data_IF_950628344134
#
_entry.id   IF_950628344134
#
_cell.length_a   1.000
_cell.length_b   1.000
_cell.length_c   1.000
_cell.angle_alpha   90.00
_cell.angle_beta   90.00
_cell.angle_gamma   90.00
#
_symmetry.space_group_name_H-M   'P 1'
#
loop_
_entity.id
_entity.type
_entity.pdbx_description
1 polymer ?
#
# COMPACT_ATOMS: atom_id res chain seq x y z
N UNK A 1 -20.44 -36.25 -64.37
CA UNK A 1 -20.15 -37.05 -63.38
C UNK A 1 -18.78 -37.14 -63.07
N UNK A 2 -17.92 -36.52 -63.29
CA UNK A 2 -16.67 -36.81 -62.82
C UNK A 2 -16.39 -35.35 -62.22
N UNK A 3 -16.97 -34.58 -62.44
CA UNK A 3 -17.30 -33.18 -61.29
C UNK A 3 -16.98 -33.08 -60.30
N UNK A 4 -18.62 -34.15 -60.07
CA UNK A 4 -19.28 -34.31 -58.56
C UNK A 4 -18.17 -35.17 -57.23
N UNK A 5 -17.68 -35.98 -58.19
CA UNK A 5 -16.76 -36.92 -57.23
C UNK A 5 -15.54 -36.28 -56.97
N UNK A 6 -14.70 -35.33 -58.39
CA UNK A 6 -13.72 -34.28 -57.94
C UNK A 6 -14.61 -33.48 -56.79
N UNK A 7 -15.27 -32.49 -56.47
CA UNK A 7 -15.91 -31.92 -55.71
C UNK A 7 -16.00 -32.78 -54.45
N UNK A 8 -16.74 -33.90 -53.79
CA UNK A 8 -16.97 -35.01 -53.02
C UNK A 8 -15.31 -35.38 -52.39
N UNK A 9 -14.35 -35.47 -52.80
CA UNK A 9 -12.86 -35.77 -52.88
C UNK A 9 -12.37 -34.39 -52.08
N UNK A 10 -12.99 -33.03 -52.83
CA UNK A 10 -12.47 -32.35 -52.43
C UNK A 10 -12.60 -31.74 -51.06
N UNK A 11 -13.85 -31.96 -50.70
CA UNK A 11 -14.43 -31.73 -49.49
C UNK A 11 -14.37 -32.53 -48.23
N UNK A 12 -13.78 -34.00 -48.83
CA UNK A 12 -13.55 -34.76 -47.75
C UNK A 12 -12.16 -35.05 -47.13
N UNK A 13 -11.41 -34.31 -48.25
CA UNK A 13 -10.05 -33.57 -47.95
C UNK A 13 -9.78 -32.69 -46.80
N UNK A 14 -10.71 -31.31 -47.32
CA UNK A 14 -10.72 -30.22 -46.34
C UNK A 14 -11.45 -30.47 -44.85
N UNK A 15 -12.58 -31.72 -44.80
CA UNK A 15 -13.10 -32.33 -43.33
C UNK A 15 -11.89 -33.09 -42.72
N UNK A 16 -11.16 -33.82 -43.36
CA UNK A 16 -9.48 -34.46 -42.66
C UNK A 16 -8.63 -33.62 -42.54
N UNK A 17 -8.91 -32.41 -42.94
CA UNK A 17 -7.41 -31.25 -42.66
C UNK A 17 -7.94 -30.23 -41.65
N UNK A 18 -9.22 -30.61 -41.95
CA UNK A 18 -9.60 -29.65 -40.57
C UNK A 18 -9.43 -29.62 -39.19
N UNK A 19 -9.64 -30.86 -38.58
CA UNK A 19 -8.80 -30.89 -37.08
C UNK A 19 -7.56 -30.92 -37.06
N UNK A 20 -6.75 -30.91 -38.02
CA UNK A 20 -4.90 -30.91 -38.25
C UNK A 20 -4.50 -29.51 -37.71
N UNK A 21 -5.70 -28.25 -38.48
CA UNK A 21 -5.30 -27.17 -38.08
C UNK A 21 -5.64 -26.71 -37.01
N UNK A 22 -6.52 -27.15 -35.71
CA UNK A 22 -7.33 -27.37 -34.99
C UNK A 22 -6.15 -27.30 -33.49
N UNK A 23 -5.30 -27.96 -33.54
CA UNK A 23 -4.28 -27.95 -32.66
C UNK A 23 -3.18 -26.67 -33.33
N UNK A 24 -3.75 -25.51 -33.42
CA UNK A 24 -2.85 -24.32 -32.62
C UNK A 24 -2.31 -25.04 -31.17
N UNK A 25 -1.70 -25.26 -30.98
CA UNK A 25 -0.84 -25.31 -29.23
C UNK A 25 -1.31 -24.05 -29.18
N UNK A 26 -1.77 -23.25 -28.44
CA UNK A 26 -1.93 -22.34 -27.53
C UNK A 26 -0.73 -23.12 -26.64
N UNK A 27 0.82 -22.39 -26.88
CA UNK A 27 1.63 -22.71 -26.51
C UNK A 27 1.44 -22.18 -24.91
N UNK A 28 1.06 -22.62 -23.96
CA UNK A 28 0.71 -21.96 -22.23
C UNK A 28 2.14 -21.24 -21.87
N UNK A 29 2.32 -20.44 -21.82
CA UNK A 29 3.36 -19.59 -21.87
C UNK A 29 3.53 -19.75 -20.09
N UNK A 30 3.69 -20.89 -19.92
CA UNK A 30 4.24 -21.53 -18.21
C UNK A 30 5.34 -21.03 -18.00
N UNK A 31 5.92 -21.03 -16.75
CA UNK A 31 7.22 -20.65 -15.87
C UNK A 31 8.35 -21.50 -16.87
N UNK A 32 9.49 -20.49 -17.76
CA UNK A 32 10.60 -21.17 -18.06
C UNK A 32 11.09 -22.02 -17.27
N UNK A 33 10.66 -21.99 -16.06
CA UNK A 33 11.75 -22.88 -14.85
C UNK A 33 10.82 -24.19 -14.63
N UNK A 34 11.60 -25.44 -14.43
CA UNK A 34 11.22 -26.88 -14.04
C UNK A 34 10.86 -26.67 -12.83
N UNK A 35 11.01 -26.23 -12.31
CA UNK A 35 11.05 -26.10 -10.10
C UNK A 35 11.37 -24.52 -9.81
N UNK A 36 10.41 -24.21 -9.00
CA UNK A 36 10.51 -23.19 -7.94
C UNK A 36 10.60 -23.88 -6.57
N UNK A 37 11.65 -23.27 -5.76
CA UNK A 37 11.87 -23.56 -4.26
C UNK A 37 11.86 -22.64 -3.91
N UNK A 38 10.80 -22.56 -2.58
CA UNK A 38 11.01 -21.39 -1.58
C UNK A 38 11.23 -21.57 -0.03
N UNK A 39 12.28 -20.83 0.18
CA UNK A 39 13.51 -20.83 1.59
C UNK A 39 12.50 -19.80 2.12
N UNK A 40 12.74 -19.97 3.41
CA UNK A 40 12.36 -19.09 4.33
C UNK A 40 14.11 -18.54 5.35
N UNK A 41 14.16 -16.77 4.72
CA UNK A 41 14.70 -15.96 5.52
C UNK A 41 14.53 -15.85 7.18
N UNK A 42 14.93 -15.77 7.86
CA UNK A 42 13.91 -14.96 9.26
C UNK A 42 15.43 -13.63 9.51
N UNK A 43 16.21 -13.56 8.84
CA UNK A 43 17.28 -12.35 8.23
C UNK A 43 17.75 -11.90 7.22
N UNK A 44 17.76 -10.65 7.00
CA UNK A 44 17.38 -10.05 6.08
C UNK A 44 19.11 -9.94 5.11
N UNK A 45 20.11 -9.62 5.91
CA UNK A 45 21.84 -9.56 5.61
C UNK A 45 21.64 -11.11 5.06
N UNK A 46 21.57 -12.04 5.79
CA UNK A 46 21.67 -13.48 5.55
C UNK A 46 21.28 -13.45 3.62
N UNK A 47 19.71 -13.62 3.70
CA UNK A 47 19.13 -13.79 2.63
C UNK A 47 20.01 -12.44 1.18
N UNK A 48 19.84 -11.58 1.92
CA UNK A 48 20.79 -10.54 0.51
C UNK A 48 22.32 -11.19 0.30
N UNK A 49 22.90 -11.95 1.33
CA UNK A 49 24.17 -12.43 0.97
C UNK A 49 24.07 -13.67 0.20
N UNK A 50 22.60 -14.54 -0.02
CA UNK A 50 22.80 -15.79 -0.79
C UNK A 50 22.27 -15.19 -2.13
N UNK A 51 21.60 -14.23 -2.41
CA UNK A 51 21.85 -13.37 -3.36
C UNK A 51 22.32 -13.04 -4.20
N UNK A 52 23.66 -12.37 -3.32
CA UNK A 52 25.08 -12.07 -3.85
C UNK A 52 26.08 -13.37 -4.56
N UNK A 53 25.90 -14.10 -3.56
CA UNK A 53 26.67 -15.03 -3.77
C UNK A 53 25.94 -16.20 -4.85
N UNK A 54 24.83 -15.92 -5.53
CA UNK A 54 23.94 -17.09 -6.72
C UNK A 54 23.17 -18.14 -5.76
N UNK A 55 23.41 -18.51 -4.52
CA UNK A 55 22.44 -19.19 -4.13
C UNK A 55 20.85 -18.89 -4.06
N UNK A 56 20.34 -17.56 -4.22
CA UNK A 56 19.13 -17.55 -4.20
C UNK A 56 18.89 -16.37 -5.00
N UNK A 57 18.21 -16.76 -5.87
CA UNK A 57 17.80 -16.26 -7.27
C UNK A 57 16.89 -15.04 -7.33
N UNK A 58 16.15 -14.89 -6.54
CA UNK A 58 14.69 -13.75 -5.96
C UNK A 58 14.62 -13.76 -4.41
N UNK A 59 15.14 -12.81 -3.81
CA UNK A 59 14.37 -12.16 -2.44
C UNK A 59 13.15 -11.23 -2.74
N UNK A 60 12.21 -11.92 -2.65
CA UNK A 60 10.55 -10.40 -3.31
C UNK A 60 10.23 -10.36 -1.55
N UNK A 61 11.07 -10.23 -0.97
CA UNK A 61 10.60 -9.80 0.57
C UNK A 61 11.09 -7.98 0.58
N UNK A 62 10.42 -6.96 1.72
CA UNK A 62 10.53 -6.36 2.38
C UNK A 62 12.04 -6.29 2.27
N UNK A 63 12.83 -5.11 1.69
CA UNK A 63 14.67 -4.83 2.04
C UNK A 63 14.21 -3.35 2.42
N UNK A 64 14.97 -2.82 3.83
CA UNK A 64 15.00 -1.87 4.81
C UNK A 64 15.75 -0.72 3.61
N UNK A 65 15.23 0.76 3.29
CA UNK A 65 15.54 1.33 2.77
C UNK A 65 17.12 1.89 2.60
N UNK A 66 17.77 1.74 4.17
CA UNK A 66 19.13 1.55 4.38
C UNK A 66 20.36 0.96 3.70
N UNK A 67 19.51 -0.63 3.59
CA UNK A 67 20.16 -1.68 2.44
C UNK A 67 20.09 -1.36 1.21
N UNK A 68 19.11 -0.57 0.85
CA UNK A 68 19.40 -0.09 -0.97
C UNK A 68 20.25 0.82 -1.15
N UNK A 69 20.22 2.01 -0.12
CA UNK A 69 20.85 2.75 -0.73
C UNK A 69 22.56 2.34 -0.72
N UNK A 70 22.93 1.70 0.63
CA UNK A 70 24.57 1.47 0.24
C UNK A 70 24.94 0.87 -0.92
N UNK A 71 26.31 1.41 -1.37
CA UNK A 71 26.84 0.97 -2.53
C UNK A 71 27.14 -0.75 -2.70
N UNK A 72 27.19 -0.91 -1.62
CA UNK A 72 27.86 -2.30 -1.28
C UNK A 72 26.38 -3.23 -1.24
N UNK A 73 25.18 -2.92 -0.93
CA UNK A 73 24.15 -3.65 -1.06
C UNK A 73 23.67 -4.17 -3.09
N UNK A 74 23.89 -2.79 -3.68
CA UNK A 74 23.41 -2.92 -5.08
C UNK A 74 24.62 -3.67 -6.09
N UNK A 75 25.87 -3.85 -5.45
CA UNK A 75 27.17 -4.70 -6.23
C UNK A 75 26.34 -5.92 -6.58
N UNK A 76 26.49 -6.36 -7.89
CA UNK A 76 25.81 -7.89 -8.16
C UNK A 76 24.25 -7.70 -7.58
N UNK A 77 23.81 -7.12 -7.35
CA UNK A 77 22.15 -7.45 -7.45
C UNK A 77 21.20 -5.92 -8.13
N UNK A 78 20.33 -6.52 -8.97
CA UNK A 78 19.52 -5.98 -9.57
C UNK A 78 18.30 -6.10 -8.24
N UNK A 79 17.70 -4.01 -8.44
CA UNK A 79 16.75 -4.34 -7.17
C UNK A 79 15.26 -3.55 -8.24
N UNK A 80 14.21 -4.23 -7.88
CA UNK A 80 13.08 -4.17 -8.14
C UNK A 80 11.87 -3.30 -7.25
N UNK A 81 11.67 -2.01 -7.54
CA UNK A 81 10.82 -1.33 -6.85
C UNK A 81 9.80 -1.54 -6.69
N UNK A 82 8.64 -1.73 -6.02
CA UNK A 82 6.89 -2.06 -5.75
C UNK A 82 6.63 -1.04 -4.90
N UNK A 83 5.33 -0.41 -5.21
CA UNK A 83 4.35 -0.14 -4.37
C UNK A 83 3.63 -1.17 -3.63
N UNK A 84 3.40 -1.31 -2.33
CA UNK A 84 2.77 -2.04 -1.98
C UNK A 84 2.29 -2.59 -1.12
N UNK A 85 2.68 -1.14 0.08
CA UNK A 85 1.95 -0.74 1.19
C UNK A 85 2.10 0.48 1.13
N UNK A 86 1.18 0.65 2.76
CA UNK A 86 0.98 2.39 3.31
C UNK A 86 0.59 2.23 4.63
N UNK A 87 1.18 3.30 4.96
CA UNK A 87 0.90 3.29 6.39
C UNK A 87 -0.11 4.36 6.68
N UNK A 88 -1.21 4.48 7.63
CA UNK A 88 -1.90 4.93 7.95
C UNK A 88 -2.26 4.74 9.29
N UNK A 89 -3.24 6.03 9.94
CA UNK A 89 -3.45 6.16 11.00
C UNK A 89 -4.77 5.99 11.15
N UNK A 90 -5.41 4.70 11.80
CA UNK A 90 -6.85 4.79 12.06
C UNK A 90 -8.02 5.52 13.46
N UNK A 91 -8.75 5.98 13.34
CA UNK A 91 -9.30 6.65 14.20
C UNK A 91 -10.22 6.33 14.56
N UNK A 92 -10.92 5.90 16.18
CA UNK A 92 -11.91 5.36 16.31
C UNK A 92 -13.26 6.42 16.25
N UNK A 93 -14.21 6.66 15.69
CA UNK A 93 -15.28 7.42 15.66
C UNK A 93 -15.96 7.24 16.29
N UNK A 94 -16.34 6.06 17.13
CA UNK A 94 -17.34 5.62 17.95
C UNK A 94 -18.05 6.21 19.08
N UNK A 95 -19.40 6.80 19.33
CA UNK A 95 -19.60 7.41 20.42
C UNK A 95 -19.95 6.46 21.41
N UNK A 96 -18.90 6.69 22.76
CA UNK A 96 -19.48 5.43 24.08
C UNK A 96 -19.95 6.53 25.36
N UNK A 97 -19.61 5.84 26.27
CA UNK A 97 -20.34 6.63 27.98
C UNK A 97 -19.36 7.32 28.11
N UNK A 98 -17.59 7.61 27.67
CA UNK A 98 -16.98 8.83 28.17
C UNK A 98 -16.67 9.35 26.71
N UNK A 99 -16.40 10.39 26.95
CA UNK A 99 -16.39 11.56 26.19
C UNK A 99 -15.09 11.37 24.77
N UNK A 100 -15.36 11.19 23.62
CA UNK A 100 -14.56 10.46 22.23
C UNK A 100 -14.54 11.80 21.58
N UNK A 101 -13.31 13.01 21.49
CA UNK A 101 -13.48 13.59 20.61
C UNK A 101 -13.04 13.64 19.42
N UNK A 102 -12.67 11.88 18.91
CA UNK A 102 -12.92 11.28 17.42
C UNK A 102 -13.97 11.32 17.26
N UNK A 103 -15.59 11.32 18.08
CA UNK A 103 -16.64 11.61 17.51
C UNK A 103 -16.79 12.61 16.69
N UNK A 104 -15.86 13.73 16.86
CA UNK A 104 -16.12 15.16 15.87
C UNK A 104 -15.39 14.79 14.57
N UNK A 105 -16.58 15.30 13.93
CA UNK A 105 -15.99 15.29 12.54
C UNK A 105 -14.80 16.07 11.93
N UNK A 106 -14.70 17.02 12.45
CA UNK A 106 -13.47 18.53 12.15
C UNK A 106 -12.52 17.91 13.51
N UNK A 107 -12.58 17.46 14.24
CA UNK A 107 -11.41 16.63 14.80
C UNK A 107 -10.98 15.78 14.29
N UNK A 108 -11.38 14.97 13.32
CA UNK A 108 -10.65 13.84 12.77
C UNK A 108 -10.27 14.68 11.55
N UNK A 109 -10.47 15.59 11.04
CA UNK A 109 -10.58 16.38 9.54
C UNK A 109 -8.90 17.42 10.21
N UNK A 110 -8.98 17.58 11.38
CA UNK A 110 -7.70 18.50 11.82
C UNK A 110 -6.42 17.28 11.70
N UNK A 111 -6.66 16.28 11.90
CA UNK A 111 -5.33 15.12 12.37
C UNK A 111 -4.70 15.48 10.49
N UNK A 112 -5.03 15.47 9.99
CA UNK A 112 -4.57 16.11 8.34
C UNK A 112 -3.76 16.60 8.40
N UNK A 113 -3.80 18.51 9.28
CA UNK A 113 -3.05 19.01 9.29
C UNK A 113 -1.62 19.10 10.51
N UNK A 114 -2.08 17.73 11.30
CA UNK A 114 -1.04 17.95 12.42
C UNK A 114 0.38 16.81 12.12
N UNK A 115 -0.43 15.58 10.73
CA UNK A 115 0.76 14.69 10.22
C UNK A 115 1.84 15.26 9.66
N UNK A 116 2.84 15.61 9.49
CA UNK A 116 3.79 15.72 8.27
C UNK A 116 4.38 14.68 7.53
N UNK A 117 3.77 14.21 6.70
CA UNK A 117 3.62 12.93 5.67
C UNK A 117 5.30 13.32 5.14
N UNK A 118 5.54 14.16 4.83
CA UNK A 118 6.84 14.70 4.04
C UNK A 118 7.95 14.25 4.52
N UNK A 119 7.90 14.86 5.79
CA UNK A 119 8.81 14.42 6.83
C UNK A 119 8.69 12.73 7.37
N UNK A 120 7.77 12.24 7.14
CA UNK A 120 7.93 11.27 7.56
C UNK A 120 8.49 9.89 6.16
N UNK A 121 7.82 10.77 4.95
CA UNK A 121 8.49 9.67 3.50
C UNK A 121 9.93 10.03 3.64
N UNK A 122 10.71 11.79 3.59
CA UNK A 122 11.88 11.81 3.59
C UNK A 122 13.05 11.01 4.46
N UNK A 123 11.87 11.28 5.93
CA UNK A 123 13.40 10.98 7.13
C UNK A 123 13.14 9.99 7.39
N UNK A 124 12.04 9.33 7.56
CA UNK A 124 11.78 8.21 8.22
C UNK A 124 11.66 6.48 7.14
N UNK A 125 11.41 6.93 5.69
CA UNK A 125 11.00 6.09 5.12
C UNK A 125 12.28 6.07 3.83
N UNK A 126 13.46 7.14 3.76
CA UNK A 126 14.32 7.64 3.21
C UNK A 126 13.95 7.63 1.98
N UNK A 127 13.07 8.65 1.40
CA UNK A 127 12.59 8.93 0.24
C UNK A 127 11.85 8.29 -0.63
N UNK A 128 11.72 6.47 -0.22
CA UNK A 128 10.81 5.85 -0.61
C UNK A 128 9.47 5.49 -0.34
N UNK A 129 9.18 6.49 -1.01
CA UNK A 129 7.16 6.42 -0.91
C UNK A 129 6.80 7.66 -1.37
N UNK A 130 6.10 8.03 -1.42
CA UNK A 130 4.23 9.22 -1.62
C UNK A 130 3.72 9.08 -0.79
N UNK A 131 3.65 10.63 -0.23
CA UNK A 131 2.53 11.04 0.49
C UNK A 131 1.39 10.40 0.18
N UNK A 132 -0.08 10.27 1.02
CA UNK A 132 -1.02 9.90 0.43
C UNK A 132 -2.01 10.50 1.53
N UNK A 133 -2.63 10.99 0.84
CA UNK A 133 -4.05 11.99 1.58
C UNK A 133 -5.35 10.86 1.72
N UNK A 134 -5.59 9.25 0.98
CA UNK A 134 -6.74 8.78 1.12
C UNK A 134 -5.89 7.40 1.08
N UNK A 135 -6.99 6.56 1.45
CA UNK A 135 -6.74 4.87 1.59
C UNK A 135 -6.33 4.61 0.17
N UNK A 136 -7.01 4.62 -1.23
CA UNK A 136 -6.83 4.13 -2.43
C UNK A 136 -5.43 4.95 -2.85
N UNK A 137 -4.75 3.76 -3.32
CA UNK A 137 -3.64 4.05 -4.19
C UNK A 137 -3.75 5.01 -5.12
N UNK A 138 -2.90 6.13 -5.68
CA UNK A 138 -2.92 7.12 -6.61
C UNK A 138 -3.16 6.59 -8.26
N UNK A 139 -3.01 5.45 -7.95
CA UNK A 139 -3.06 4.29 -9.58
C UNK A 139 -4.95 3.71 -9.03
N UNK A 140 -5.86 3.95 -8.36
CA UNK A 140 -6.97 3.25 -8.21
C UNK A 140 -7.98 4.46 -8.94
N UNK A 141 -8.60 4.00 -9.69
CA UNK A 141 -10.10 4.31 -10.22
C UNK A 141 -10.57 5.52 -9.20
N UNK A 142 -10.64 4.98 -7.89
CA UNK A 142 -11.45 5.30 -6.84
C UNK A 142 -11.10 6.50 -6.42
N UNK A 143 -9.57 6.59 -6.31
CA UNK A 143 -8.67 7.68 -6.05
C UNK A 143 -8.92 8.55 -7.00
N UNK A 144 -8.92 8.32 -7.99
CA UNK A 144 -9.59 9.58 -9.28
C UNK A 144 -10.59 10.05 -9.56
N UNK A 145 -11.48 9.42 -8.86
CA UNK A 145 -13.03 10.06 -8.68
C UNK A 145 -13.13 10.82 -7.52
N UNK A 146 -12.23 10.75 -6.52
CA UNK A 146 -12.40 11.61 -5.42
C UNK A 146 -11.19 13.07 -5.53
N UNK A 147 -10.45 13.20 -5.97
CA UNK A 147 -8.95 13.26 -6.04
C UNK A 147 -9.09 15.10 -6.00
N UNK A 148 -10.36 15.74 -6.84
CA UNK A 148 -10.55 16.98 -6.49
C UNK A 148 -11.15 17.44 -5.56
N UNK A 149 -12.01 16.92 -5.05
CA UNK A 149 -12.46 16.99 -3.54
C UNK A 149 -11.59 17.31 -2.26
N UNK A 150 -10.55 16.00 -2.27
CA UNK A 150 -9.43 15.75 -1.28
C UNK A 150 -8.67 16.86 -1.53
N UNK A 151 -8.02 17.07 -2.83
CA UNK A 151 -7.03 18.42 -2.88
C UNK A 151 -7.75 19.79 -2.48
N UNK A 152 -8.96 19.84 -3.04
CA UNK A 152 -9.70 21.76 -1.79
C UNK A 152 -9.41 21.05 -0.47
N UNK A 153 -9.03 20.18 0.01
CA UNK A 153 -9.25 20.41 1.60
C UNK A 153 -7.50 20.91 1.74
N UNK A 154 -6.70 21.20 0.83
CA UNK A 154 -5.57 22.03 1.24
C UNK A 154 -4.76 20.35 2.33
N UNK A 155 -4.50 19.44 2.81
CA UNK A 155 -4.02 18.71 3.73
C UNK A 155 -2.52 18.73 3.72
N UNK A 156 -1.71 20.07 4.08
CA UNK A 156 -0.30 20.07 4.73
C UNK A 156 -0.16 19.92 5.83
N UNK A 157 1.04 20.06 6.32
CA UNK A 157 1.49 19.60 7.32
C UNK A 157 1.20 21.22 8.30
N UNK A 158 0.08 21.71 9.08
CA UNK A 158 -0.05 23.04 9.78
C UNK A 158 -0.44 22.74 10.95
N UNK A 159 0.19 22.66 12.26
CA UNK A 159 0.03 22.66 13.27
C UNK A 159 -0.76 23.69 13.95
N UNK A 160 -0.56 25.33 13.44
CA UNK A 160 -1.35 26.09 14.05
C UNK A 160 -2.62 26.24 13.74
N UNK A 161 -3.09 25.50 12.31
CA UNK A 161 -4.68 25.40 11.80
C UNK A 161 -5.02 24.26 12.64
N UNK A 162 -4.49 23.24 13.15
CA UNK A 162 -4.59 21.80 13.46
C UNK A 162 -5.03 22.61 14.77
N UNK A 163 -4.18 23.16 15.98
CA UNK A 163 -4.32 23.55 17.18
C UNK A 163 -6.13 24.23 17.18
N UNK A 164 -6.04 25.77 15.91
CA UNK A 164 -7.20 25.98 15.77
C UNK A 164 -8.41 25.55 15.52
N UNK A 165 -8.53 24.65 14.84
CA UNK A 165 -9.41 23.54 14.61
C UNK A 165 -10.02 22.99 15.52
N UNK A 166 -9.07 22.37 16.53
CA UNK A 166 -9.31 21.24 17.76
C UNK A 166 -10.11 22.01 19.22
N UNK A 167 -9.61 23.25 19.05
CA UNK A 167 -9.33 24.21 20.30
C UNK A 167 -10.88 24.85 19.93
N UNK A 168 -11.18 25.44 19.14
CA UNK A 168 -12.73 25.52 19.00
C UNK A 168 -13.79 24.42 18.71
N UNK A 169 -13.65 23.42 17.82
CA UNK A 169 -14.19 22.12 18.45
C UNK A 169 -14.12 21.61 20.05
N UNK A 170 -13.65 21.67 20.62
CA UNK A 170 -13.47 21.02 21.94
C UNK A 170 -14.40 22.35 22.74
N UNK A 171 -14.07 23.44 22.66
CA UNK A 171 -15.20 24.07 23.14
C UNK A 171 -16.29 24.38 22.92
N UNK A 172 -16.51 24.24 21.42
CA UNK A 172 -18.00 23.62 21.01
C UNK A 172 -18.98 22.81 21.55
N UNK A 173 -17.91 21.69 21.94
CA UNK A 173 -18.32 20.39 22.84
C UNK A 173 -18.71 20.55 24.05
N UNK A 174 -18.36 22.04 24.62
CA UNK A 174 -18.38 22.27 26.31
C UNK A 174 -16.67 21.74 27.13
N UNK A 175 -15.77 21.01 26.28
CA UNK A 175 -14.44 20.98 27.48
C UNK A 175 -13.90 22.11 27.27
N UNK A 176 -12.95 22.00 28.54
CA UNK A 176 -12.13 23.53 29.15
C UNK A 176 -10.61 22.96 28.76
N UNK A 177 -10.32 24.32 28.75
CA UNK A 177 -8.54 23.79 28.65
C UNK A 177 -7.51 24.55 29.91
N UNK A 178 -7.43 23.54 30.41
CA UNK A 178 -6.80 24.01 31.92
C UNK A 178 -4.99 23.30 31.81
N UNK A 179 -4.22 24.32 32.18
CA UNK A 179 -2.67 24.01 32.19
C UNK A 179 -2.42 23.31 31.12
N UNK A 180 -3.14 24.12 29.88
CA UNK A 180 -2.80 23.23 28.35
C UNK A 180 -3.15 21.77 28.25
N UNK A 181 -3.93 21.31 28.78
CA UNK A 181 -4.74 20.03 28.53
C UNK A 181 -5.83 20.42 28.73
N UNK A 182 -6.65 19.43 27.88
CA UNK A 182 -8.21 19.25 27.73
C UNK A 182 -9.01 18.49 28.55
N UNK A 183 -10.12 19.05 29.33
CA UNK A 183 -11.15 18.63 29.94
C UNK A 183 -12.76 18.19 29.93
N UNK A 184 -13.24 17.53 29.90
CA UNK A 184 -14.52 17.27 29.51
C UNK A 184 -15.66 16.70 31.11
N UNK A 185 -16.15 17.45 31.46
CA UNK A 185 -17.16 16.53 32.33
C UNK A 185 -16.22 16.85 34.10
N UNK A 186 -14.89 17.57 34.15
CA UNK A 186 -13.71 17.45 34.98
C UNK A 186 -12.89 16.36 34.61
N UNK A 187 -13.23 15.54 33.78
CA UNK A 187 -12.06 14.25 33.22
C UNK A 187 -11.13 15.22 32.36
N UNK A 188 -10.10 14.72 32.44
CA UNK A 188 -8.94 15.34 31.47
C UNK A 188 -9.58 14.46 30.12
N UNK A 189 -9.26 14.89 28.78
CA UNK A 189 -9.13 14.31 27.72
C UNK A 189 -8.24 13.26 27.24
N UNK A 190 -7.58 11.79 27.79
CA UNK A 190 -6.64 11.25 26.90
C UNK A 190 -7.20 10.28 25.84
N UNK A 191 -5.75 10.48 25.08
CA UNK A 191 -5.67 9.89 24.05
C UNK A 191 -4.69 8.73 23.76
N UNK A 192 -5.34 7.30 23.79
CA UNK A 192 -4.64 6.13 23.92
C UNK A 192 -3.86 5.91 22.32
N UNK A 193 -3.25 5.94 21.95
CA UNK A 193 -2.09 5.23 20.76
C UNK A 193 -2.06 3.73 20.94
N UNK A 194 -2.30 2.91 20.02
CA UNK A 194 -2.47 2.00 20.08
C UNK A 194 -1.15 1.37 18.44
N UNK A 195 -0.16 0.84 18.82
CA UNK A 195 0.91 0.81 18.07
C UNK A 195 1.34 -1.02 17.84
N UNK A 196 0.94 -1.67 16.58
CA UNK A 196 1.51 -2.70 16.47
C UNK A 196 3.20 -3.10 16.65
N UNK A 197 3.13 -3.93 17.26
CA UNK A 197 4.67 -4.21 17.47
C UNK A 197 4.94 -5.31 16.22
N UNK A 198 6.21 -4.92 15.62
CA UNK A 198 6.31 -5.92 13.85
C UNK A 198 6.94 -7.23 14.50
N UNK A 199 7.89 -7.25 15.68
CA UNK A 199 8.88 -8.07 16.36
C UNK A 199 7.59 -8.88 16.62
N UNK A 200 6.57 -8.67 16.98
CA UNK A 200 5.72 -10.13 17.39
C UNK A 200 5.39 -10.89 16.06
N UNK A 201 5.74 -11.57 15.70
CA UNK A 201 5.58 -12.46 14.94
C UNK A 201 4.40 -14.10 15.81
N UNK A 202 3.34 -13.42 15.08
CA UNK A 202 2.03 -14.84 15.29
C UNK A 202 2.34 -15.85 14.52
#
# INVERSE_FOLDING_TARGET
MSDMKFCLVFLAVIVILSPLMLHASFAEKGTFVDQVKFIQYLDENTALEEVRNGNLDIYFFRVSSDRIESSEAREGIQVFESTGGSYSMLVNPSVSESFNPFSITELRFALNYLVDRNLIVNELIGGYGNTMISNYGIFSADYLSIIEELESFHFKYNPALADEIISHELEEAGAEKIDGYWYYDGEQIEITFFIRDRNSVV
#
